data_IF_468546406070
#
_entry.id   IF_468546406070
#
_cell.length_a   1.000
_cell.length_b   1.000
_cell.length_c   1.000
_cell.angle_alpha   90.00
_cell.angle_beta   90.00
_cell.angle_gamma   90.00
#
_symmetry.space_group_name_H-M   'P 1'
#
loop_
_entity.id
_entity.type
_entity.pdbx_description
1 polymer ?
#
# COMPACT_ATOMS: atom_id res chain seq x y z
N UNK A 1 -11.55 -9.86 -18.83
CA UNK A 1 -10.56 -10.78 -18.49
C UNK A 1 -9.16 -10.10 -18.32
N UNK A 2 -8.55 -8.82 -18.76
CA UNK A 2 -7.99 -7.78 -18.45
C UNK A 2 -7.76 -7.53 -17.12
N UNK A 3 -8.69 -6.78 -16.34
CA UNK A 3 -8.83 -6.79 -14.68
C UNK A 3 -8.16 -7.71 -14.32
N UNK A 4 -8.54 -9.09 -14.42
CA UNK A 4 -8.43 -9.96 -13.61
C UNK A 4 -7.08 -10.28 -13.42
N UNK A 5 -6.18 -10.27 -14.79
CA UNK A 5 -4.72 -10.44 -14.93
C UNK A 5 -4.20 -9.22 -13.73
N UNK A 6 -4.25 -8.05 -14.47
CA UNK A 6 -3.72 -6.64 -13.94
C UNK A 6 -3.97 -6.88 -12.11
N UNK A 7 -5.08 -7.41 -11.49
CA UNK A 7 -5.31 -7.85 -10.30
C UNK A 7 -4.44 -8.62 -9.82
N UNK A 8 -4.35 -9.85 -10.11
CA UNK A 8 -3.40 -11.03 -9.76
C UNK A 8 -2.05 -10.66 -9.97
N UNK A 9 -1.85 -9.79 -11.41
CA UNK A 9 -0.32 -9.09 -11.05
C UNK A 9 0.29 -8.51 -9.86
N UNK A 10 -0.92 -7.14 -9.53
CA UNK A 10 -0.46 -6.54 -8.54
C UNK A 10 -0.51 -7.23 -7.22
N UNK A 11 -1.67 -8.50 -7.19
CA UNK A 11 -1.29 -9.37 -5.68
C UNK A 11 -0.30 -9.66 -5.54
N UNK A 12 0.42 -10.44 -6.55
CA UNK A 12 1.47 -11.38 -6.61
C UNK A 12 3.10 -10.28 -6.57
N UNK A 13 2.67 -9.04 -7.06
CA UNK A 13 4.03 -7.91 -6.78
C UNK A 13 3.91 -7.24 -5.54
N UNK A 14 2.79 -7.23 -4.65
CA UNK A 14 2.51 -7.19 -3.59
C UNK A 14 3.27 -7.76 -2.30
N UNK A 15 2.85 -9.29 -3.02
CA UNK A 15 3.02 -10.40 -1.81
C UNK A 15 4.50 -11.04 -1.94
N UNK A 16 5.15 -10.49 -3.30
CA UNK A 16 6.69 -10.80 -3.72
C UNK A 16 7.29 -9.83 -2.53
N UNK A 17 6.76 -7.95 -2.47
CA UNK A 17 7.55 -7.11 -1.72
C UNK A 17 7.73 -7.90 -0.34
N UNK A 18 6.62 -8.21 -0.21
CA UNK A 18 6.67 -8.67 1.43
C UNK A 18 7.48 -9.61 1.66
N UNK A 19 7.23 -11.15 0.93
CA UNK A 19 8.48 -11.83 0.81
C UNK A 19 9.61 -11.84 1.26
N UNK A 20 10.10 -10.72 -0.17
CA UNK A 20 11.45 -10.44 -0.29
C UNK A 20 11.99 -9.53 1.25
N UNK A 21 11.19 -8.70 1.61
CA UNK A 21 11.39 -8.26 2.74
C UNK A 21 11.49 -8.81 3.91
N UNK A 22 10.50 -9.85 4.16
CA UNK A 22 10.34 -10.89 5.36
C UNK A 22 11.38 -11.57 5.39
N UNK A 23 12.17 -11.66 4.01
CA UNK A 23 13.85 -12.90 4.20
C UNK A 23 14.85 -12.07 4.19
N UNK A 24 14.49 -10.85 3.49
CA UNK A 24 16.09 -10.05 3.45
C UNK A 24 15.86 -9.08 5.01
N UNK A 25 15.13 -9.39 5.80
CA UNK A 25 15.03 -8.56 7.09
C UNK A 25 15.92 -9.82 8.52
N UNK A 26 17.11 -8.98 8.88
CA UNK A 26 17.78 -9.22 9.92
C UNK A 26 17.04 -8.68 11.25
N UNK A 27 16.41 -8.37 11.53
CA UNK A 27 15.20 -7.89 12.85
C UNK A 27 16.37 -7.16 13.65
N UNK A 28 16.96 -5.96 12.86
CA UNK A 28 17.73 -4.91 13.55
C UNK A 28 16.31 -3.58 13.14
N UNK A 29 16.63 -2.73 14.00
CA UNK A 29 15.82 -1.66 13.49
C UNK A 29 16.99 -1.01 12.41
N UNK A 30 15.70 -0.14 11.93
CA UNK A 30 16.81 1.05 10.41
C UNK A 30 17.68 -0.36 9.19
N UNK A 31 16.85 -1.27 9.09
CA UNK A 31 17.18 -1.89 8.14
C UNK A 31 16.78 -1.91 6.69
N UNK A 32 18.20 -1.60 5.93
CA UNK A 32 17.87 -0.64 4.56
C UNK A 32 16.61 -1.93 3.54
N UNK A 33 16.45 -3.11 4.48
CA UNK A 33 15.20 -3.44 3.89
C UNK A 33 13.65 -2.99 3.84
N UNK A 34 13.77 -2.47 5.26
CA UNK A 34 12.44 -1.89 5.33
C UNK A 34 11.93 -0.84 5.17
N UNK A 35 13.13 0.01 4.58
CA UNK A 35 13.48 0.87 3.59
C UNK A 35 12.86 1.09 1.81
N UNK A 36 13.09 -0.17 1.50
CA UNK A 36 12.96 -1.06 0.53
C UNK A 36 11.20 -1.15 0.23
N UNK A 37 10.71 -2.06 1.57
CA UNK A 37 9.45 -2.39 1.96
C UNK A 37 8.39 -0.98 1.47
N UNK A 38 8.90 -0.09 2.43
CA UNK A 38 8.47 0.97 2.26
C UNK A 38 7.98 1.81 0.97
N UNK A 39 9.02 2.09 -0.20
CA UNK A 39 9.00 2.70 -1.05
C UNK A 39 8.04 2.11 -1.95
N UNK A 40 8.50 0.14 -1.99
CA UNK A 40 8.10 -0.31 -2.88
C UNK A 40 6.54 -0.54 -2.95
N UNK A 41 5.85 -0.71 -1.38
CA UNK A 41 4.61 -0.39 -0.89
C UNK A 41 4.07 1.26 -1.19
N UNK A 42 4.72 2.46 -1.10
CA UNK A 42 3.98 3.27 -1.46
C UNK A 42 4.09 3.41 -2.90
N UNK A 43 4.77 2.79 -3.70
CA UNK A 43 5.05 3.12 -4.76
C UNK A 43 3.76 2.22 -5.78
N UNK A 44 3.51 1.18 -5.20
CA UNK A 44 2.54 0.16 -5.80
C UNK A 44 0.80 0.43 -5.26
N UNK A 45 0.58 1.27 -4.20
CA UNK A 45 -0.17 1.34 -3.69
C UNK A 45 -0.54 3.02 -3.62
N UNK A 46 0.18 3.58 -4.80
CA UNK A 46 -0.44 5.82 -4.72
C UNK A 46 -1.43 5.47 -5.40
N UNK A 47 -2.02 6.64 -5.00
CA UNK A 47 -1.65 7.59 -3.79
C UNK A 47 -2.41 6.99 -1.99
N UNK A 48 -2.94 6.44 -2.15
CA UNK A 48 -3.64 5.90 -0.93
C UNK A 48 -2.64 5.27 -0.03
N UNK A 49 -1.51 4.60 0.14
CA UNK A 49 -0.08 4.92 0.84
C UNK A 49 0.14 5.71 1.27
N UNK A 50 -0.09 7.10 0.65
CA UNK A 50 0.20 7.97 1.83
C UNK A 50 -0.07 8.56 3.15
N UNK A 51 -1.76 7.69 3.05
CA UNK A 51 -2.43 7.72 4.59
C UNK A 51 -1.87 6.81 5.08
N UNK A 52 -0.92 5.87 5.12
CA UNK A 52 -0.22 4.90 6.23
C UNK A 52 0.71 5.66 6.23
N UNK A 53 1.41 6.49 5.58
CA UNK A 53 2.57 7.27 5.98
C UNK A 53 2.22 8.37 7.20
N UNK A 54 0.98 9.22 6.39
CA UNK A 54 0.67 10.12 7.41
C UNK A 54 0.35 9.63 8.88
N UNK A 55 -0.52 8.10 8.92
CA UNK A 55 -0.43 7.54 10.13
C UNK A 55 1.01 7.22 10.98
N UNK A 56 1.80 6.94 10.30
CA UNK A 56 3.11 6.66 11.06
C UNK A 56 3.52 8.22 11.49
N UNK A 57 3.59 9.25 10.67
CA UNK A 57 3.76 10.29 11.29
C UNK A 57 3.19 10.78 12.39
N UNK A 58 2.09 10.62 12.71
CA UNK A 58 0.73 11.31 13.47
C UNK A 58 1.26 10.62 14.95
N UNK A 59 1.44 9.28 14.17
CA UNK A 59 2.27 7.97 15.33
C UNK A 59 2.95 8.59 16.45
N UNK A 60 4.28 8.85 15.33
CA UNK A 60 5.44 9.35 16.30
C UNK A 60 5.75 10.49 16.33
N UNK A 61 5.20 11.25 15.83
CA UNK A 61 5.27 12.87 16.00
C UNK A 61 4.29 13.39 17.41
N UNK A 62 2.57 12.98 16.86
CA UNK A 62 1.74 13.39 17.92
C UNK A 62 1.86 12.63 18.77
N UNK A 63 1.64 10.84 19.14
CA UNK A 63 1.35 10.33 20.35
C UNK A 63 3.09 9.70 20.84
N UNK A 64 3.85 10.22 20.24
CA UNK A 64 5.44 9.83 21.10
C UNK A 64 5.65 7.94 20.94
N UNK A 65 4.45 7.41 20.03
CA UNK A 65 4.59 5.69 19.58
C UNK A 65 5.46 5.17 19.13
N UNK A 66 6.42 4.99 19.47
CA UNK A 66 7.57 4.17 18.55
C UNK A 66 7.02 2.68 18.28
N UNK A 67 6.67 2.59 17.35
CA UNK A 67 6.63 1.50 16.58
C UNK A 67 7.32 0.50 16.27
N UNK A 68 8.61 -0.35 16.85
CA UNK A 68 9.74 -0.84 16.59
C UNK A 68 9.71 -1.76 15.34
N UNK A 69 10.53 -1.98 14.06
CA UNK A 69 10.67 -2.66 13.65
C UNK A 69 10.50 -4.12 13.79
N UNK A 70 9.71 -4.94 13.66
CA UNK A 70 9.71 -6.23 13.64
C UNK A 70 8.92 -6.72 12.55
N UNK A 71 8.84 -7.40 12.56
CA UNK A 71 7.95 -9.00 11.29
C UNK A 71 6.84 -9.02 11.46
N UNK A 72 6.18 -8.66 12.75
CA UNK A 72 4.79 -8.02 13.31
C UNK A 72 4.24 -6.94 12.62
N UNK A 73 4.96 -6.17 13.27
CA UNK A 73 4.92 -4.56 12.26
C UNK A 73 4.95 -4.46 10.86
N UNK A 74 5.99 -5.19 9.92
CA UNK A 74 6.26 -4.94 8.96
C UNK A 74 4.87 -5.93 7.81
N UNK A 75 4.41 -6.73 8.68
CA UNK A 75 3.42 -7.51 8.25
C UNK A 75 1.83 -6.85 8.46
N UNK A 76 1.71 -6.03 9.39
CA UNK A 76 0.86 -4.81 9.66
C UNK A 76 0.31 -3.83 8.77
N UNK A 77 1.89 -3.61 8.97
CA UNK A 77 1.96 -2.19 7.49
C UNK A 77 1.64 -2.85 6.03
N UNK A 78 2.42 -3.82 5.79
CA UNK A 78 1.69 -4.87 4.45
C UNK A 78 0.39 -4.77 4.50
N UNK A 79 -0.50 -5.15 5.37
CA UNK A 79 -1.48 -5.16 5.50
C UNK A 79 -2.30 -3.84 4.95
N UNK A 80 -2.07 -2.94 5.44
CA UNK A 80 -2.64 -1.46 5.07
C UNK A 80 -2.34 -1.05 4.52
N UNK A 81 -1.38 -0.87 3.65
CA UNK A 81 -0.75 -1.27 2.14
C UNK A 81 -1.74 -1.27 1.12
N UNK A 82 -1.65 -2.59 1.58
CA UNK A 82 -2.30 -3.78 0.52
C UNK A 82 -4.08 -2.98 0.53
N UNK A 83 -4.25 -3.46 1.60
CA UNK A 83 -6.01 -3.26 1.66
C UNK A 83 -6.48 -2.11 0.97
N UNK A 84 -5.63 -0.73 1.45
CA UNK A 84 -5.65 0.44 1.07
C UNK A 84 -5.46 0.92 -0.28
N UNK A 85 -4.23 0.32 -0.62
CA UNK A 85 -3.96 0.23 -2.60
C UNK A 85 -5.07 -0.89 -3.23
N UNK A 86 -5.49 -1.90 -2.60
CA UNK A 86 -6.41 -2.94 -3.49
C UNK A 86 -7.95 -2.15 -3.37
N UNK A 87 -8.28 -1.64 -2.59
CA UNK A 87 -9.62 -0.88 -2.19
C UNK A 87 -9.40 0.19 -3.67
N UNK A 88 -8.72 1.29 -3.59
CA UNK A 88 -8.29 1.94 -4.44
C UNK A 88 -8.18 1.64 -5.44
N UNK A 89 -7.06 0.82 -6.11
CA UNK A 89 -7.19 0.23 -7.52
C UNK A 89 -8.40 -0.34 -8.19
N UNK A 90 -8.93 -1.15 -7.28
CA UNK A 90 -9.89 -2.25 -7.76
C UNK A 90 -11.51 -1.82 -7.30
N UNK A 91 -11.64 -1.19 -6.58
CA UNK A 91 -12.76 -0.63 -6.07
C UNK A 91 -13.28 1.09 -6.81
N UNK A 92 -12.71 1.79 -6.12
CA UNK A 92 -12.22 3.16 -6.14
C UNK A 92 -12.26 3.65 -7.59
N UNK A 93 -11.40 3.34 -8.07
CA UNK A 93 -10.91 4.05 -9.77
C UNK A 93 -11.83 3.41 -10.31
N UNK A 94 -12.09 2.63 -10.68
CA UNK A 94 -13.06 1.83 -12.09
C UNK A 94 -14.43 2.64 -11.20
N UNK A 95 -14.99 2.62 -10.00
CA UNK A 95 -16.37 3.62 -9.94
C UNK A 95 -15.88 5.17 -10.12
N UNK A 96 -14.85 5.87 -10.05
CA UNK A 96 -14.81 7.30 -10.49
C UNK A 96 -14.89 7.48 -11.95
N UNK A 97 -14.22 6.36 -12.46
CA UNK A 97 -14.06 6.25 -14.01
C UNK A 97 -15.48 6.48 -14.70
N UNK A 98 -16.04 5.03 -13.96
CA UNK A 98 -17.58 4.88 -14.52
C UNK A 98 -18.77 6.37 -13.98
N UNK A 99 -18.39 6.93 -12.93
CA UNK A 99 -19.46 8.14 -12.70
C UNK A 99 -19.12 9.81 -13.44
N UNK A 100 -17.31 9.21 -13.81
CA UNK A 100 -17.28 10.60 -14.75
C UNK A 100 -17.61 10.43 -16.10
N UNK A 101 -17.24 9.28 -16.59
CA UNK A 101 -18.10 8.66 -18.07
C UNK A 101 -19.59 9.00 -17.98
N UNK A 102 -20.62 8.93 -17.10
CA UNK A 102 -21.60 9.23 -17.08
C UNK A 102 -21.96 10.80 -17.03
N UNK A 103 -21.25 11.93 -16.14
CA UNK A 103 -21.86 12.82 -15.99
C UNK A 103 -20.66 13.64 -17.32
N UNK A 104 -20.24 12.92 -18.06
CA UNK A 104 -20.03 13.32 -19.79
C UNK A 104 -21.07 13.53 -20.14
N UNK A 105 -21.38 12.56 -20.33
CA UNK A 105 -23.03 11.99 -21.38
C UNK A 105 -24.25 13.02 -21.01
N UNK A 106 -24.08 13.55 -19.69
CA UNK A 106 -24.75 14.40 -18.82
C UNK A 106 -24.82 15.75 -19.61
N UNK A 107 -23.86 16.22 -19.49
CA UNK A 107 -24.07 17.60 -20.06
C UNK A 107 -22.93 18.13 -21.10
N UNK A 108 -23.27 16.76 -22.34
CA UNK A 108 -22.69 17.34 -23.84
C UNK A 108 -23.94 16.98 -24.63
#
# INVERSE_FOLDING_TARGET
>A
MTLRILKALWIAISLFVLFVTMYGFDGKPNSDIGELFAWSMLAISFPSSLLVSLIHVALYDGLSITVETSYLSLSIDWLCFFFLGYFQWFKITPYLISKLKWLKLKNG
#
